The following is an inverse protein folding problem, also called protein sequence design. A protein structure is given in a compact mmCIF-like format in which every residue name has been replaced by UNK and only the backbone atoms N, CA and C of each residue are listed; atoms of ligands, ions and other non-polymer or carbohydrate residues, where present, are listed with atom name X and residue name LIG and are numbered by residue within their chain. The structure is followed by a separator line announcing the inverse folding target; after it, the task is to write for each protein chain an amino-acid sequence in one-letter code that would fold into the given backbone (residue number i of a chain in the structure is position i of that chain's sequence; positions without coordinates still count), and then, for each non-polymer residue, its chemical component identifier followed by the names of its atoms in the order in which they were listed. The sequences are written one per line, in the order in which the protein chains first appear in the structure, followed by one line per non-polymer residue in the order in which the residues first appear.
data_IF_889362682266
#
_entry.id   IF_889362682266
#
_cell.length_a   1.000
_cell.length_b   1.000
_cell.length_c   1.000
_cell.angle_alpha   90.00
_cell.angle_beta   90.00
_cell.angle_gamma   90.00
#
_symmetry.space_group_name_H-M   'P 1'
#
loop_
_entity.id
_entity.type
_entity.pdbx_description
1 polymer ?
#
# COMPACT_ATOMS: atom_id res chain seq x y z
N UNK A 1 5.19 -29.24 -4.14
CA UNK A 1 4.02 -28.40 -4.09
C UNK A 1 4.74 -27.92 -5.74
N UNK A 2 3.24 -27.62 -5.97
CA UNK A 2 3.18 -27.90 -7.61
C UNK A 2 3.72 -25.97 -7.93
N UNK A 3 4.55 -25.73 -9.16
CA UNK A 3 5.01 -24.93 -9.68
C UNK A 3 3.76 -23.14 -9.10
N UNK A 4 2.63 -23.60 -9.86
CA UNK A 4 1.31 -22.68 -9.74
C UNK A 4 1.44 -22.17 -8.32
N UNK A 5 1.67 -23.11 -7.77
CA UNK A 5 1.20 -22.37 -5.81
C UNK A 5 2.32 -21.54 -5.43
N UNK A 6 3.14 -21.43 -6.03
CA UNK A 6 4.62 -20.77 -5.71
C UNK A 6 3.93 -19.25 -6.15
N UNK A 7 3.62 -19.56 -7.32
CA UNK A 7 3.64 -17.91 -7.81
C UNK A 7 2.28 -17.32 -7.46
N UNK A 8 1.04 -17.82 -7.48
CA UNK A 8 -0.68 -17.63 -7.69
C UNK A 8 -0.80 -16.95 -6.37
N UNK A 9 -0.05 -17.59 -4.91
CA UNK A 9 -0.74 -16.83 -3.47
C UNK A 9 -0.07 -15.73 -3.73
N UNK A 10 1.86 -15.36 -3.84
CA UNK A 10 2.55 -13.91 -3.87
C UNK A 10 1.84 -12.93 -4.68
N UNK A 11 1.05 -13.94 -5.96
CA UNK A 11 0.32 -12.60 -6.51
C UNK A 11 -0.44 -12.24 -6.58
N UNK A 12 -1.86 -12.62 -5.73
CA UNK A 12 -2.47 -11.78 -5.57
C UNK A 12 -2.79 -11.68 -3.82
N UNK A 13 -1.63 -11.47 -2.95
CA UNK A 13 -1.79 -11.40 -1.44
C UNK A 13 -0.50 -10.67 -1.23
N UNK A 14 0.67 -9.94 -1.92
CA UNK A 14 1.81 -9.41 -1.99
C UNK A 14 0.88 -8.28 -2.46
N UNK A 15 1.10 -6.73 -1.47
CA UNK A 15 1.03 -5.16 -1.73
C UNK A 15 -0.63 -5.27 -1.33
N UNK A 16 -1.11 -6.41 -0.80
CA UNK A 16 -2.65 -5.86 -0.24
C UNK A 16 -2.93 -6.57 0.97
N UNK A 17 -2.14 -6.15 2.10
CA UNK A 17 -1.67 -6.49 3.19
C UNK A 17 -2.99 -5.35 3.91
N UNK A 18 -4.43 -6.00 4.82
CA UNK A 18 -5.25 -4.78 4.73
C UNK A 18 -4.64 -4.34 6.37
N UNK A 19 -3.71 -4.63 7.13
CA UNK A 19 -3.33 -4.17 8.03
C UNK A 19 -2.70 -2.54 7.77
N UNK A 20 -2.36 -2.58 6.47
CA UNK A 20 -1.85 -1.17 5.53
C UNK A 20 -2.86 0.06 6.18
N UNK A 21 -4.08 0.20 5.53
CA UNK A 21 -5.03 0.67 5.75
C UNK A 21 -5.76 0.71 6.73
N UNK A 22 -6.72 1.98 7.29
CA UNK A 22 -7.18 2.25 8.08
C UNK A 22 -8.58 1.62 8.40
N UNK A 23 -8.85 1.23 7.45
CA UNK A 23 -10.42 0.71 7.35
C UNK A 23 -10.09 -0.80 7.04
N UNK A 24 -9.18 -1.47 6.90
CA UNK A 24 -8.92 -2.81 6.60
C UNK A 24 -9.33 -3.36 5.78
N UNK A 25 -9.03 -2.40 4.28
CA UNK A 25 -9.48 -2.77 2.87
C UNK A 25 -8.82 -4.36 2.60
N UNK A 26 -9.74 -4.87 1.78
CA UNK A 26 -8.87 -5.99 1.45
C UNK A 26 -8.20 -5.77 -0.09
N UNK A 27 -8.29 -4.78 -0.94
CA UNK A 27 -8.19 -4.38 -2.06
C UNK A 27 -7.92 -3.16 -1.59
N UNK A 28 -6.15 -2.92 -2.39
CA UNK A 28 -5.70 -1.06 -1.87
C UNK A 28 -6.40 0.20 -2.63
N UNK A 29 -6.37 0.95 -2.28
CA UNK A 29 -7.60 2.23 -2.59
C UNK A 29 -6.40 2.25 -3.93
N UNK A 30 -7.60 3.22 -5.08
CA UNK A 30 -7.09 4.21 -5.74
C UNK A 30 -6.77 5.37 -4.90
N UNK A 31 -5.70 5.61 -4.97
CA UNK A 31 -5.14 7.29 -4.42
C UNK A 31 -5.74 8.16 -5.70
N UNK A 32 -6.28 9.19 -5.94
CA UNK A 32 -6.32 9.75 -7.04
C UNK A 32 -5.62 11.03 -6.38
N UNK A 33 -5.14 11.13 -5.16
CA UNK A 33 -4.84 12.48 -4.59
C UNK A 33 -3.85 13.23 -5.04
N UNK A 34 -3.32 14.36 -5.50
CA UNK A 34 -2.21 15.11 -6.23
C UNK A 34 -1.00 15.85 -4.94
N UNK A 35 -1.39 15.84 -4.27
CA UNK A 35 -0.83 15.91 -3.46
C UNK A 35 -1.24 15.28 -1.34
N UNK A 36 -0.48 15.71 -0.33
CA UNK A 36 -0.38 15.13 1.31
C UNK A 36 0.06 15.45 1.85
N UNK A 37 -0.93 15.78 2.82
CA UNK A 37 -0.88 16.69 4.36
C UNK A 37 0.49 16.13 5.31
N UNK A 38 1.34 17.22 5.11
CA UNK A 38 2.42 17.11 6.13
C UNK A 38 2.75 17.29 7.23
N UNK A 39 3.25 16.85 8.36
CA UNK A 39 2.96 16.87 9.65
C UNK A 39 3.58 18.20 10.07
N UNK A 40 4.47 18.57 9.14
CA UNK A 40 5.10 19.90 9.77
C UNK A 40 5.03 20.86 8.59
N UNK A 41 5.56 22.14 7.98
CA UNK A 41 6.29 23.04 7.08
C UNK A 41 7.90 22.05 6.74
N UNK A 42 8.41 22.11 6.07
CA UNK A 42 9.83 21.70 5.71
C UNK A 42 10.62 22.40 6.16
N UNK A 43 11.99 21.90 6.86
CA UNK A 43 12.43 22.56 7.14
C UNK A 43 13.64 23.41 6.09
N UNK A 44 13.55 25.29 6.49
CA UNK A 44 14.34 26.19 5.88
C UNK A 44 15.82 25.47 6.20
N UNK A 45 16.42 25.28 4.94
CA UNK A 45 18.24 25.26 4.63
C UNK A 45 17.89 27.00 4.42
N UNK A 46 18.65 27.27 5.68
CA UNK A 46 19.34 28.70 5.85
C UNK A 46 20.89 28.59 5.53
#
# INVERSE_FOLDING_TARGET
MSPVCEFATPAIHVGQDPNKWNHKAVIPLISLSTNFQQPAPPAVHV
#
